data_IF_410236159158
#
_entry.id   IF_410236159158
#
_cell.length_a   1.000
_cell.length_b   1.000
_cell.length_c   1.000
_cell.angle_alpha   90.00
_cell.angle_beta   90.00
_cell.angle_gamma   90.00
#
_symmetry.space_group_name_H-M   'P 1'
#
loop_
_entity.id
_entity.type
_entity.pdbx_description
1 polymer ?
#
# COMPACT_ATOMS: atom_id res chain seq x y z
N UNK A 1 -23.09 -19.05 11.07
CA UNK A 1 -22.43 -18.90 11.86
C UNK A 1 -21.26 -18.00 10.81
N UNK A 2 -21.03 -17.96 9.75
CA UNK A 2 -20.20 -17.02 8.32
C UNK A 2 -20.78 -15.52 8.18
N UNK A 3 -21.54 -14.75 9.24
CA UNK A 3 -21.95 -13.68 9.24
C UNK A 3 -21.01 -12.86 10.15
N UNK A 4 -20.71 -13.71 11.63
CA UNK A 4 -20.07 -13.28 12.13
C UNK A 4 -18.32 -12.96 12.57
N UNK A 5 -17.77 -13.63 11.21
CA UNK A 5 -16.85 -14.52 11.08
C UNK A 5 -15.16 -13.05 11.21
N UNK A 6 -15.93 -11.83 10.75
CA UNK A 6 -14.66 -10.52 10.95
C UNK A 6 -13.67 -10.51 11.80
N UNK A 7 -13.92 -10.43 13.31
CA UNK A 7 -12.90 -10.27 14.35
C UNK A 7 -12.36 -11.81 14.34
N UNK A 8 -12.75 -12.79 13.80
CA UNK A 8 -12.32 -14.28 14.61
C UNK A 8 -11.93 -15.11 13.54
N UNK A 9 -11.53 -14.13 12.36
CA UNK A 9 -10.81 -15.15 11.12
C UNK A 9 -9.83 -15.92 11.87
N UNK A 10 -8.70 -15.66 12.20
CA UNK A 10 -7.61 -16.07 12.67
C UNK A 10 -8.28 -17.40 13.73
N UNK A 11 -8.98 -16.97 14.37
CA UNK A 11 -9.20 -18.28 15.80
C UNK A 11 -10.07 -19.52 14.70
N UNK A 12 -11.30 -18.82 13.63
CA UNK A 12 -12.06 -19.71 12.78
C UNK A 12 -10.60 -20.59 11.62
N UNK A 13 -10.19 -20.03 11.33
CA UNK A 13 -8.97 -21.10 10.31
C UNK A 13 -8.28 -22.34 11.20
N UNK A 14 -7.81 -21.37 12.59
CA UNK A 14 -7.06 -22.52 13.13
C UNK A 14 -8.75 -24.03 13.73
N UNK A 15 -9.71 -23.45 14.40
CA UNK A 15 -10.52 -24.24 14.72
C UNK A 15 -11.62 -25.64 13.45
N UNK A 16 -11.76 -24.33 12.70
CA UNK A 16 -12.34 -25.01 11.48
C UNK A 16 -11.59 -26.29 10.58
N UNK A 17 -10.37 -25.50 9.96
CA UNK A 17 -9.70 -25.85 9.31
C UNK A 17 -7.80 -26.28 9.38
N UNK A 18 -7.57 -26.27 10.98
CA UNK A 18 -6.41 -26.33 11.68
C UNK A 18 -4.92 -25.67 10.41
N UNK A 19 -5.88 -24.40 10.07
CA UNK A 19 -4.61 -23.28 9.80
C UNK A 19 -4.25 -22.38 10.61
N UNK A 20 -2.76 -21.99 10.76
CA UNK A 20 -2.38 -20.88 11.64
C UNK A 20 -1.78 -19.90 10.46
N UNK A 21 -2.49 -18.67 10.81
CA UNK A 21 -2.17 -17.41 9.70
C UNK A 21 -2.05 -16.13 10.41
N UNK A 22 -0.46 -16.90 11.19
CA UNK A 22 0.19 -15.17 11.47
C UNK A 22 0.97 -15.05 10.16
N UNK A 23 0.86 -13.28 10.65
CA UNK A 23 1.23 -12.57 9.83
C UNK A 23 1.82 -11.23 10.51
N UNK A 24 2.61 -10.23 9.64
CA UNK A 24 3.50 -8.71 9.82
C UNK A 24 2.89 -8.10 8.65
N UNK A 25 2.96 -6.83 9.50
CA UNK A 25 2.95 -5.36 8.70
C UNK A 25 4.31 -4.70 9.27
N UNK A 26 5.64 -5.00 8.41
CA UNK A 26 6.75 -4.63 8.60
C UNK A 26 7.44 -5.41 10.34
N UNK A 27 6.92 -4.72 11.21
CA UNK A 27 7.06 -4.93 12.54
C UNK A 27 6.26 -6.09 13.11
N UNK A 28 5.17 -4.98 13.01
CA UNK A 28 3.61 -5.20 13.57
C UNK A 28 3.42 -6.26 13.36
N UNK A 29 2.53 -7.18 14.12
CA UNK A 29 1.88 -8.26 14.48
C UNK A 29 0.44 -7.82 13.74
N UNK A 30 -0.39 -8.36 12.99
CA UNK A 30 -1.27 -8.41 12.45
C UNK A 30 -2.45 -9.63 12.35
N UNK A 31 -3.49 -9.70 12.96
CA UNK A 31 -4.26 -11.23 13.28
C UNK A 31 -4.70 -11.54 11.85
N UNK A 32 -4.40 -11.00 10.48
CA UNK A 32 -3.93 -11.97 9.32
C UNK A 32 -3.63 -10.76 8.36
N UNK A 33 -2.99 -11.81 7.12
CA UNK A 33 -2.26 -10.95 6.33
C UNK A 33 -2.70 -9.87 5.48
N UNK A 34 -4.36 -10.05 5.23
CA UNK A 34 -4.74 -9.15 4.47
C UNK A 34 -5.03 -7.43 4.77
N UNK A 35 -4.63 -6.76 4.27
CA UNK A 35 -5.24 -4.53 4.91
C UNK A 35 -5.49 -4.23 3.75
N UNK A 36 -5.70 -2.88 3.53
CA UNK A 36 -6.12 -2.18 3.04
C UNK A 36 -4.92 -1.35 2.76
N UNK A 37 -4.85 -1.11 1.49
CA UNK A 37 -3.77 -0.50 0.89
C UNK A 37 -4.40 1.42 1.27
N UNK A 38 -3.58 2.42 1.08
CA UNK A 38 -3.81 3.67 0.73
C UNK A 38 -4.75 4.15 -0.04
N UNK A 39 -5.66 5.01 0.04
CA UNK A 39 -6.79 5.49 -0.87
C UNK A 39 -7.96 5.76 -1.18
N UNK A 40 -9.08 5.87 -1.77
CA UNK A 40 -10.30 6.27 -0.88
C UNK A 40 -11.11 5.61 -0.38
N UNK A 41 -10.93 4.53 0.51
CA UNK A 41 -11.31 3.94 1.11
C UNK A 41 -11.23 4.36 2.97
N UNK A 42 -9.98 4.69 2.73
CA UNK A 42 -9.10 5.15 4.36
C UNK A 42 -8.80 7.01 4.68
N UNK A 43 -10.26 7.51 4.39
CA UNK A 43 -10.20 8.86 4.16
C UNK A 43 -11.13 9.26 5.98
N UNK A 44 -11.47 8.79 6.13
CA UNK A 44 -12.42 9.25 7.20
C UNK A 44 -12.69 7.75 8.63
N UNK A 45 -12.73 8.60 9.54
CA UNK A 45 -12.57 7.52 10.84
C UNK A 45 -14.25 6.88 10.62
N UNK A 46 -14.73 6.68 10.13
CA UNK A 46 -16.00 5.67 9.91
C UNK A 46 -15.78 5.04 8.76
N UNK A 47 -14.95 5.18 7.95
CA UNK A 47 -14.15 4.03 7.20
C UNK A 47 -13.52 3.06 8.01
N UNK A 48 -12.52 3.91 8.63
CA UNK A 48 -11.54 3.02 9.33
C UNK A 48 -12.35 2.05 10.53
N UNK A 49 -13.15 2.79 11.21
CA UNK A 49 -14.08 1.95 12.01
C UNK A 49 -15.25 0.87 11.15
N UNK A 50 -15.23 0.58 10.43
CA UNK A 50 -16.27 -0.49 9.72
C UNK A 50 -14.86 -1.25 9.25
N UNK A 51 -14.00 -0.96 8.91
CA UNK A 51 -12.78 -1.91 8.53
C UNK A 51 -12.50 -2.77 10.24
N UNK A 52 -12.45 -2.62 11.06
CA UNK A 52 -11.89 -2.66 12.47
C UNK A 52 -13.08 -3.74 12.78
N UNK A 53 -14.67 -3.07 12.57
CA UNK A 53 -15.87 -3.70 12.74
C UNK A 53 -15.60 -5.44 12.08
N UNK A 54 -15.28 -5.40 11.30
CA UNK A 54 -15.14 -6.05 10.11
C UNK A 54 -13.72 -7.25 10.27
N UNK A 55 -13.10 -6.76 11.17
CA UNK A 55 -11.69 -7.49 11.21
C UNK A 55 -11.05 -7.57 10.62
N UNK A 56 -10.45 -6.06 9.89
CA UNK A 56 -9.76 -6.37 8.96
C UNK A 56 -7.66 -6.70 9.56
N UNK A 57 -7.20 -7.20 8.44
CA UNK A 57 -5.70 -7.21 9.39
C UNK A 57 -5.16 -6.29 10.09
N UNK A 58 -5.27 -5.11 9.09
CA UNK A 58 -4.53 -3.92 9.25
C UNK A 58 -5.05 -2.65 7.90
N UNK A 59 -5.11 -1.55 8.33
CA UNK A 59 -5.51 -0.16 7.36
C UNK A 59 -3.78 0.62 6.77
N UNK A 60 -3.86 1.39 5.82
CA UNK A 60 -3.04 2.30 5.41
C UNK A 60 -3.61 3.09 5.43
N UNK A 61 -4.01 5.09 5.66
CA UNK A 61 -4.66 5.47 5.84
C UNK A 61 -4.03 6.86 4.21
N UNK A 62 -5.17 7.15 3.41
CA UNK A 62 -5.07 8.05 2.63
C UNK A 62 -3.37 8.78 2.23
N UNK A 63 -2.59 8.46 1.43
CA UNK A 63 -1.35 9.61 1.97
C UNK A 63 -1.27 10.81 1.72
N UNK A 64 -0.95 11.45 3.05
CA UNK A 64 -0.43 13.14 3.19
C UNK A 64 0.50 13.41 2.65
N UNK A 65 0.64 14.50 1.58
CA UNK A 65 1.53 15.14 0.69
C UNK A 65 2.49 15.92 2.00
N UNK A 66 3.66 15.94 2.10
CA UNK A 66 4.32 16.58 2.93
C UNK A 66 4.54 17.85 3.09
N UNK A 67 4.70 18.63 3.88
CA UNK A 67 4.95 20.23 3.91
C UNK A 67 6.05 20.66 4.97
N UNK A 68 5.84 21.88 4.79
CA UNK A 68 7.00 22.57 5.98
C UNK A 68 5.93 23.44 6.92
N UNK A 69 6.73 23.50 7.81
CA UNK A 69 6.13 24.11 8.89
C UNK A 69 5.18 25.55 8.75
N UNK A 70 5.24 26.33 7.42
CA UNK A 70 4.70 27.65 6.86
C UNK A 70 3.41 26.76 6.38
N UNK A 71 3.57 25.46 5.82
CA UNK A 71 2.04 25.00 5.38
C UNK A 71 2.40 24.79 3.91
N UNK A 72 3.99 24.72 3.34
CA UNK A 72 4.17 25.06 1.75
C UNK A 72 4.17 23.53 1.59
N UNK A 73 3.86 22.85 0.34
CA UNK A 73 4.38 21.57 0.19
C UNK A 73 4.39 21.26 -1.50
N UNK A 74 5.99 21.45 -1.40
CA UNK A 74 6.48 21.51 -2.72
C UNK A 74 5.66 20.12 -3.90
N UNK A 75 5.34 18.86 -3.34
CA UNK A 75 4.27 17.88 -3.81
C UNK A 75 2.61 18.61 -3.41
N UNK A 76 2.59 19.69 -3.86
CA UNK A 76 1.46 20.22 -3.23
C UNK A 76 -0.30 19.89 -4.63
N UNK A 77 1.01 20.37 -5.77
CA UNK A 77 -0.09 19.65 -7.09
C UNK A 77 -0.28 17.89 -7.29
N UNK A 78 -0.46 17.40 -6.22
CA UNK A 78 -0.78 15.93 -6.06
C UNK A 78 -2.20 16.04 -5.00
N UNK A 79 -2.15 17.21 -4.74
CA UNK A 79 -3.36 17.37 -3.68
C UNK A 79 -4.81 17.15 -4.67
N UNK A 80 -5.47 16.47 -4.88
CA UNK A 80 -6.64 16.75 -5.99
C UNK A 80 -7.97 16.42 -5.48
N UNK A 81 -8.74 17.68 -5.38
CA UNK A 81 -9.89 17.87 -4.88
C UNK A 81 -10.95 16.96 -5.59
N UNK A 82 -11.84 16.36 -4.88
CA UNK A 82 -12.63 15.03 -5.52
C UNK A 82 -12.10 14.05 -6.00
N UNK A 83 -11.38 13.13 -6.06
CA UNK A 83 -11.10 12.20 -6.53
C UNK A 83 -11.64 11.89 -7.52
N UNK A 84 -11.90 11.42 -8.66
CA UNK A 84 -13.04 10.28 -9.51
C UNK A 84 -12.21 9.28 -10.22
N UNK A 85 -13.16 8.25 -9.01
CA UNK A 85 -12.22 6.98 -9.60
C UNK A 85 -13.45 5.78 -9.79
N UNK A 86 -12.86 5.17 -10.69
CA UNK A 86 -13.71 4.32 -11.65
C UNK A 86 -13.03 3.27 -11.57
N UNK A 87 -13.48 2.05 -11.15
CA UNK A 87 -13.36 0.85 -11.06
C UNK A 87 -14.50 0.08 -12.19
N UNK A 88 -13.26 -1.00 -13.17
CA UNK A 88 -13.46 -1.47 -14.75
C UNK A 88 -13.12 -2.71 -14.46
N UNK A 89 -13.64 -3.72 -15.36
CA UNK A 89 -13.61 -5.00 -14.96
C UNK A 89 -11.80 -4.58 -16.27
N UNK A 90 -11.34 -5.56 -16.13
CA UNK A 90 -10.01 -5.72 -17.13
C UNK A 90 -9.53 -6.87 -17.53
N UNK A 91 -9.31 -7.43 -18.64
CA UNK A 91 -8.80 -8.35 -19.62
C UNK A 91 -7.11 -8.17 -18.97
N UNK A 92 -6.28 -9.25 -18.66
CA UNK A 92 -5.02 -9.23 -18.65
C UNK A 92 -4.39 -9.09 -20.13
N UNK A 93 -3.31 -8.61 -20.47
CA UNK A 93 -2.77 -8.77 -21.62
C UNK A 93 -1.74 -10.22 -21.76
N UNK A 94 -0.77 -10.29 -20.62
CA UNK A 94 -0.21 -11.41 -20.69
C UNK A 94 -0.83 -12.41 -20.01
N UNK A 95 -1.73 -12.33 -19.60
CA UNK A 95 -2.85 -13.64 -18.96
C UNK A 95 -4.03 -13.70 -19.34
N UNK A 96 -4.60 -14.78 -19.95
CA UNK A 96 -5.49 -14.61 -19.73
C UNK A 96 -6.81 -14.90 -19.12
N UNK A 97 -6.59 -13.88 -17.68
CA UNK A 97 -7.50 -13.92 -16.51
C UNK A 97 -8.09 -12.57 -16.87
N UNK A 98 -9.48 -12.17 -16.09
CA UNK A 98 -10.23 -11.17 -15.89
C UNK A 98 -9.47 -11.09 -14.66
N UNK A 99 -10.12 -9.43 -14.34
CA UNK A 99 -9.92 -8.71 -13.12
C UNK A 99 -10.14 -7.73 -12.93
N UNK A 100 -9.75 -6.54 -12.01
CA UNK A 100 -10.69 -5.47 -12.09
C UNK A 100 -9.46 -4.45 -12.16
N UNK A 101 -9.61 -3.10 -12.84
CA UNK A 101 -8.78 -1.86 -12.69
C UNK A 101 -9.36 -0.55 -11.99
N UNK A 102 -8.71 0.13 -11.34
CA UNK A 102 -9.03 1.15 -10.80
C UNK A 102 -8.07 2.15 -11.28
N UNK A 103 -8.58 3.62 -12.03
CA UNK A 103 -8.35 4.50 -12.67
C UNK A 103 -9.05 5.69 -11.67
N UNK A 104 -7.74 6.99 -11.51
CA UNK A 104 -8.29 7.80 -10.71
C UNK A 104 -7.37 8.82 -11.29
N UNK A 105 -7.94 10.03 -10.96
CA UNK A 105 -7.33 11.26 -10.76
C UNK A 105 -7.21 11.89 -9.30
N UNK A 106 -5.97 12.37 -8.71
CA UNK A 106 -5.87 12.61 -7.40
C UNK A 106 -5.41 11.76 -6.87
N UNK A 107 -4.05 12.26 -6.19
CA UNK A 107 -3.00 10.93 -5.31
C UNK A 107 -3.16 10.99 -3.92
N UNK A 108 -3.22 12.60 -3.64
CA UNK A 108 -3.17 13.15 -2.45
C UNK A 108 -4.23 12.99 -1.07
N UNK A 109 -3.85 13.57 -0.42
CA UNK A 109 -4.64 13.97 0.57
C UNK A 109 -4.95 15.28 0.62
N UNK A 110 -6.56 15.62 0.13
CA UNK A 110 -7.05 16.94 -0.34
C UNK A 110 -6.41 18.25 0.59
N UNK A 111 -6.85 17.96 2.08
CA UNK A 111 -6.86 18.91 3.64
C UNK A 111 -5.29 19.12 3.81
N UNK A 112 -5.39 20.11 4.46
CA UNK A 112 -4.33 20.47 5.17
C UNK A 112 -3.62 19.58 6.28
N UNK A 113 -2.36 19.62 6.16
CA UNK A 113 -1.61 18.59 7.76
C UNK A 113 -2.38 18.48 9.06
N UNK A 114 -3.17 19.72 9.29
CA UNK A 114 -3.54 19.51 10.67
C UNK A 114 -4.95 19.00 10.46
N UNK A 115 -5.59 19.18 9.43
CA UNK A 115 -6.90 17.94 9.31
C UNK A 115 -6.49 16.87 9.00
N UNK A 116 -5.16 16.42 8.77
CA UNK A 116 -5.12 14.65 8.42
C UNK A 116 -4.86 14.58 10.05
N UNK A 117 -3.66 15.32 10.33
CA UNK A 117 -3.26 14.39 12.15
C UNK A 117 -4.44 14.63 13.23
N UNK A 118 -5.93 14.97 12.94
CA UNK A 118 -6.89 15.20 13.40
C UNK A 118 -7.91 13.69 12.81
N UNK A 119 -7.51 13.66 12.43
CA UNK A 119 -7.89 11.98 11.08
C UNK A 119 -7.16 10.81 11.94
N UNK A 120 -6.05 11.35 11.53
CA UNK A 120 -4.82 10.19 12.23
C UNK A 120 -4.87 9.60 13.62
N UNK A 121 -5.29 10.75 14.63
CA UNK A 121 -5.73 10.72 15.52
C UNK A 121 -6.74 9.72 16.03
N UNK A 122 -8.20 9.86 15.54
CA UNK A 122 -9.53 9.50 15.73
C UNK A 122 -8.89 7.62 15.07
N UNK A 123 -8.40 7.89 14.16
CA UNK A 123 -8.07 6.63 13.24
C UNK A 123 -7.23 5.70 14.09
N UNK A 124 -6.33 6.02 14.48
CA UNK A 124 -5.13 5.25 15.66
C UNK A 124 -6.20 5.29 16.74
N UNK A 125 -6.50 5.29 17.40
CA UNK A 125 -7.42 5.18 18.28
C UNK A 125 -8.53 4.50 17.99
N UNK A 126 -9.30 4.31 17.32
CA UNK A 126 -10.34 3.33 16.75
C UNK A 126 -9.20 1.72 16.36
N UNK A 127 -8.53 2.15 15.72
CA UNK A 127 -8.15 0.91 15.56
C UNK A 127 -7.17 0.52 16.65
N UNK A 128 -6.41 0.92 17.67
CA UNK A 128 -6.23 0.74 18.95
C UNK A 128 -7.63 0.01 19.67
N UNK A 129 -8.35 0.31 19.73
CA UNK A 129 -9.43 -0.63 20.30
C UNK A 129 -10.03 -1.13 20.38
N UNK A 130 -9.32 -1.77 18.56
CA UNK A 130 -10.01 -3.04 18.08
C UNK A 130 -8.75 -4.12 17.47
N UNK A 131 -8.07 -3.59 18.18
CA UNK A 131 -6.39 -4.57 17.75
C UNK A 131 -6.11 -4.43 16.16
N UNK A 132 -6.55 -3.63 15.71
CA UNK A 132 -6.17 -3.24 13.99
C UNK A 132 -5.40 -2.16 13.57
N UNK A 133 -3.92 -2.62 13.40
CA UNK A 133 -2.84 -1.20 13.18
C UNK A 133 -3.48 -0.32 11.80
N UNK A 134 -3.28 0.50 12.23
CA UNK A 134 -3.49 1.77 11.74
C UNK A 134 -2.47 2.21 11.19
N UNK A 135 -1.89 2.82 9.76
CA UNK A 135 -0.98 3.00 9.12
C UNK A 135 -0.76 4.36 8.43
N UNK A 136 -0.35 5.53 8.86
CA UNK A 136 -0.10 6.85 8.04
C UNK A 136 0.61 6.71 6.66
N UNK A 137 0.33 7.04 5.71
CA UNK A 137 1.50 7.05 4.27
C UNK A 137 1.35 8.32 4.34
N UNK A 138 2.64 8.95 3.66
CA UNK A 138 2.92 10.07 3.46
C UNK A 138 4.10 10.09 1.91
N UNK A 139 3.59 10.97 1.47
CA UNK A 139 4.40 11.66 0.07
C UNK A 139 5.32 12.53 0.40
N UNK A 140 6.65 12.35 -0.08
CA UNK A 140 7.78 13.17 0.58
C UNK A 140 8.09 13.77 -1.14
N UNK A 141 8.47 15.03 -0.51
CA UNK A 141 9.38 15.88 -1.80
C UNK A 141 10.37 14.77 -2.71
N UNK A 142 10.38 14.79 -4.11
CA UNK A 142 11.41 13.96 -4.72
C UNK A 142 12.09 15.14 -5.80
N UNK A 143 13.51 15.73 -5.88
CA UNK A 143 13.90 16.54 -6.88
C UNK A 143 13.39 16.27 -8.07
N UNK A 144 13.03 16.59 -8.73
CA UNK A 144 12.86 16.91 -10.07
C UNK A 144 13.49 16.81 -11.15
N UNK A 145 14.44 18.05 -11.21
CA UNK A 145 15.63 18.32 -12.09
C UNK A 145 17.08 18.31 -11.10
N UNK A 146 18.05 18.36 -12.01
CA UNK A 146 19.21 18.24 -12.29
C UNK A 146 20.04 19.35 -10.94
N UNK A 147 20.48 18.72 -9.69
CA UNK A 147 20.65 20.01 -9.05
C UNK A 147 20.16 20.72 -8.03
N UNK A 148 18.25 20.09 -8.23
CA UNK A 148 17.31 20.43 -7.03
C UNK A 148 17.80 20.25 -6.03
N UNK A 149 17.58 20.93 -4.65
CA UNK A 149 17.95 20.37 -3.39
C UNK A 149 16.81 19.67 -2.99
N UNK A 150 16.81 18.71 -2.14
CA UNK A 150 16.14 17.83 -1.11
C UNK A 150 15.15 18.92 -0.11
N UNK A 151 13.59 18.77 0.12
CA UNK A 151 13.20 20.08 0.92
C UNK A 151 13.14 18.94 2.16
N UNK A 152 14.38 18.96 2.35
CA UNK A 152 14.67 18.43 4.13
C UNK A 152 13.37 19.36 5.14
N UNK A 153 13.07 20.96 5.16
CA UNK A 153 12.28 21.09 6.00
C UNK A 153 10.59 20.71 5.93
N UNK A 154 9.86 19.96 4.85
CA UNK A 154 9.30 19.47 4.79
C UNK A 154 9.28 18.09 4.98
N UNK A 155 10.36 17.16 4.81
CA UNK A 155 10.92 15.73 5.64
C UNK A 155 10.17 15.92 6.89
N UNK A 156 11.18 17.06 7.87
CA UNK A 156 11.40 16.83 9.11
C UNK A 156 9.85 17.62 9.71
N UNK A 157 9.54 18.38 9.41
CA UNK A 157 8.23 18.94 9.76
C UNK A 157 7.42 17.80 9.93
N UNK A 158 6.88 17.34 8.62
CA UNK A 158 5.99 16.49 8.51
C UNK A 158 5.94 14.90 9.43
N UNK A 159 7.12 14.60 9.56
CA UNK A 159 7.61 13.47 10.03
C UNK A 159 6.99 13.39 11.80
N UNK A 160 7.92 14.70 12.07
CA UNK A 160 8.00 14.97 13.32
C UNK A 160 6.58 14.98 13.73
N UNK A 161 5.22 15.73 12.91
CA UNK A 161 3.85 15.86 13.41
C UNK A 161 3.04 14.73 13.18
N UNK A 162 3.26 13.82 12.42
CA UNK A 162 2.83 12.34 12.57
C UNK A 162 3.47 11.49 13.64
N UNK A 163 4.60 11.82 13.96
CA UNK A 163 5.36 11.04 15.24
C UNK A 163 4.54 11.43 16.35
N UNK A 164 4.46 12.91 16.94
CA UNK A 164 3.79 13.72 18.06
C UNK A 164 2.42 12.99 17.77
N UNK A 165 1.54 12.73 16.95
CA UNK A 165 0.24 12.50 16.97
C UNK A 165 0.32 10.67 17.52
N UNK A 166 0.94 10.05 16.79
CA UNK A 166 1.05 8.54 17.26
C UNK A 166 1.70 8.77 18.23
N UNK A 167 2.57 9.33 19.02
CA UNK A 167 2.64 9.08 20.26
C UNK A 167 2.23 9.12 21.50
N UNK A 168 1.06 10.46 20.79
CA UNK A 168 0.03 10.74 22.13
C UNK A 168 -1.42 9.83 21.89
N UNK A 169 -1.51 8.78 20.84
CA UNK A 169 -2.62 7.97 20.41
C UNK A 169 -1.89 6.89 20.93
N UNK A 170 -0.79 6.14 20.32
CA UNK A 170 -0.42 4.83 21.00
C UNK A 170 0.75 4.61 22.18
N UNK A 171 1.06 5.64 22.70
CA UNK A 171 2.75 5.90 23.72
C UNK A 171 3.79 5.28 23.06
N UNK A 172 4.94 5.42 23.39
CA UNK A 172 6.10 5.32 22.99
C UNK A 172 6.82 4.78 22.17
N UNK A 173 5.86 3.70 21.49
CA UNK A 173 5.82 3.00 20.56
C UNK A 173 6.59 3.66 19.25
N UNK A 174 7.36 3.16 18.38
CA UNK A 174 8.20 3.54 17.13
C UNK A 174 6.71 4.28 16.38
N UNK A 175 7.17 4.85 15.51
CA UNK A 175 6.20 5.35 14.33
C UNK A 175 6.22 4.39 13.51
N UNK A 176 4.95 3.68 13.02
CA UNK A 176 5.43 2.73 11.38
C UNK A 176 4.45 3.77 10.20
N UNK A 177 5.30 4.03 9.27
CA UNK A 177 4.89 5.37 8.48
C UNK A 177 5.63 4.55 7.03
N UNK A 178 4.26 4.10 6.19
CA UNK A 178 4.47 4.26 5.01
C UNK A 178 4.86 5.52 3.91
N UNK A 179 6.02 5.31 2.98
CA UNK A 179 6.63 5.85 2.51
C UNK A 179 5.75 5.69 0.88
N UNK A 180 4.69 6.73 0.61
CA UNK A 180 4.43 6.11 -0.72
C UNK A 180 5.56 6.84 -1.84
N UNK A 181 6.34 5.60 -2.27
CA UNK A 181 7.28 6.79 -3.58
C UNK A 181 6.43 6.00 -4.38
N UNK A 182 5.69 6.96 -5.39
CA UNK A 182 5.23 7.16 -6.58
C UNK A 182 5.29 8.20 -7.18
N UNK A 183 6.99 8.20 -7.87
CA UNK A 183 7.16 9.37 -8.82
C UNK A 183 6.51 8.94 -10.30
N UNK A 184 6.15 10.26 -10.81
CA UNK A 184 6.10 10.29 -12.15
C UNK A 184 7.03 10.20 -13.39
N UNK A 185 7.47 8.95 -13.97
CA UNK A 185 8.45 8.74 -14.76
C UNK A 185 7.91 9.76 -15.88
N UNK A 186 7.34 10.79 -16.22
CA UNK A 186 7.21 11.24 -17.37
C UNK A 186 8.95 12.12 -17.40
N UNK A 187 9.55 11.10 -18.01
CA UNK A 187 11.04 12.25 -18.68
C UNK A 187 11.32 11.59 -20.21
N UNK A 188 11.55 12.57 -20.81
CA UNK A 188 12.15 12.74 -22.03
C UNK A 188 13.11 11.77 -22.76
N UNK A 189 14.07 11.57 -21.89
CA UNK A 189 15.31 10.47 -21.59
C UNK A 189 14.74 9.74 -20.67
N UNK A 190 14.72 8.14 -21.56
CA UNK A 190 14.51 6.75 -20.28
C UNK A 190 15.44 6.67 -19.26
N UNK A 191 16.61 7.32 -19.72
CA UNK A 191 17.86 6.01 -19.33
C UNK A 191 18.26 7.65 -18.00
N UNK A 192 18.01 8.77 -18.21
CA UNK A 192 17.95 9.52 -17.08
C UNK A 192 16.91 9.53 -15.85
N UNK A 193 15.89 8.98 -16.38
CA UNK A 193 14.73 8.56 -15.48
C UNK A 193 15.00 7.46 -14.79
N UNK A 194 15.83 6.41 -15.49
CA UNK A 194 16.00 5.43 -14.06
C UNK A 194 17.18 5.82 -13.28
N UNK A 195 17.75 6.31 -13.36
CA UNK A 195 19.16 7.33 -12.87
C UNK A 195 18.62 7.64 -11.66
N UNK A 196 17.53 8.60 -11.69
CA UNK A 196 17.20 9.93 -11.02
C UNK A 196 16.41 9.08 -9.96
N UNK A 197 15.67 7.91 -10.29
CA UNK A 197 14.33 6.96 -9.71
C UNK A 197 15.49 5.98 -8.44
N UNK A 198 16.64 5.84 -9.10
CA UNK A 198 17.42 4.98 -8.16
C UNK A 198 18.12 5.92 -6.61
N UNK A 199 18.12 7.14 -7.12
CA UNK A 199 18.65 8.38 -6.55
C UNK A 199 17.98 8.97 -5.58
N UNK A 200 16.53 8.86 -6.07
CA UNK A 200 15.40 9.35 -4.64
C UNK A 200 15.30 8.26 -4.22
N UNK A 201 15.59 6.70 -4.48
CA UNK A 201 15.40 5.44 -3.14
C UNK A 201 16.85 5.68 -2.42
N UNK A 202 17.62 5.97 -2.94
CA UNK A 202 18.61 5.79 -1.86
C UNK A 202 18.94 6.80 -1.16
N UNK A 203 18.23 8.33 -1.46
CA UNK A 203 18.41 9.37 -0.26
C UNK A 203 16.91 9.51 0.05
N UNK A 204 16.09 9.69 -0.36
CA UNK A 204 14.61 9.72 0.66
C UNK A 204 14.08 9.05 1.63
N UNK A 205 14.33 7.65 1.57
CA UNK A 205 14.34 7.10 2.66
C UNK A 205 15.50 8.04 4.54
N UNK A 206 16.71 7.65 3.92
CA UNK A 206 17.58 8.81 4.99
C UNK A 206 16.93 9.36 6.04
N UNK A 207 16.70 10.22 4.61
CA UNK A 207 15.57 12.05 4.83
C UNK A 207 14.33 11.85 5.88
N UNK A 208 14.19 10.53 5.79
CA UNK A 208 12.56 10.49 6.67
C UNK A 208 13.46 10.31 8.00
N UNK A 209 14.48 9.81 8.40
CA UNK A 209 14.92 9.00 9.13
C UNK A 209 16.04 9.88 9.99
N UNK A 210 16.38 11.29 9.36
CA UNK A 210 17.53 12.07 9.28
C UNK A 210 17.47 12.41 10.83
N UNK A 211 16.51 12.78 11.43
CA UNK A 211 16.73 13.05 13.42
C UNK A 211 16.59 12.11 14.18
N UNK A 212 17.01 10.70 13.51
CA UNK A 212 17.16 9.65 14.50
C UNK A 212 15.98 9.30 15.33
N UNK A 213 14.67 9.81 15.07
CA UNK A 213 13.50 9.29 15.61
C UNK A 213 12.99 8.35 15.76
N UNK A 214 12.48 7.10 16.72
CA UNK A 214 11.95 6.03 16.56
C UNK A 214 10.81 5.95 15.42
N UNK A 215 11.33 5.44 14.50
CA UNK A 215 10.52 5.12 13.52
C UNK A 215 11.17 4.16 12.92
N UNK A 216 9.87 3.09 12.15
CA UNK A 216 9.84 2.39 11.31
C UNK A 216 9.66 2.84 9.80
N UNK A 217 10.12 2.26 8.84
CA UNK A 217 9.66 3.46 7.25
C UNK A 217 9.53 2.31 6.49
N UNK A 218 8.57 1.73 6.18
CA UNK A 218 7.97 1.03 4.77
C UNK A 218 8.15 1.70 3.40
N UNK A 219 8.86 1.29 2.68
CA UNK A 219 8.82 1.78 1.11
C UNK A 219 7.88 1.17 0.38
N UNK A 220 6.83 1.76 0.00
CA UNK A 220 5.98 1.08 -1.09
C UNK A 220 6.56 1.97 -2.46
N UNK A 221 6.95 0.60 -3.25
CA UNK A 221 8.04 0.15 -4.53
C UNK A 221 6.52 0.84 -5.68
N UNK A 222 6.53 1.37 -6.58
CA UNK A 222 5.87 1.44 -7.74
C UNK A 222 6.16 0.29 -8.95
N UNK A 223 5.39 0.13 -9.60
CA UNK A 223 5.61 -0.66 -10.98
C UNK A 223 6.43 0.17 -12.18
N UNK A 224 7.53 0.39 -12.32
CA UNK A 224 7.99 1.30 -13.33
C UNK A 224 7.63 0.54 -15.01
N UNK A 225 7.60 0.97 -15.94
CA UNK A 225 7.71 1.14 -17.40
C UNK A 225 8.42 0.63 -17.76
N UNK A 226 9.72 -0.06 -16.83
CA UNK A 226 10.80 -1.05 -17.57
C UNK A 226 10.93 -2.26 -17.39
N UNK A 227 11.85 -2.78 -17.80
CA UNK A 227 12.18 -4.02 -17.30
C UNK A 227 12.01 -4.94 -15.81
N UNK A 228 12.08 -5.96 -15.89
CA UNK A 228 11.98 -6.45 -14.61
C UNK A 228 12.76 -6.30 -14.20
N UNK A 229 14.17 -6.24 -14.67
CA UNK A 229 15.76 -5.95 -13.63
C UNK A 229 15.85 -4.72 -13.02
N UNK A 230 14.98 -3.35 -13.88
CA UNK A 230 14.52 -2.44 -13.25
C UNK A 230 14.35 -2.53 -12.18
N UNK A 231 13.52 -3.19 -12.23
CA UNK A 231 12.35 -3.30 -10.93
C UNK A 231 13.46 -3.66 -9.62
N UNK A 232 14.06 -4.93 -9.76
CA UNK A 232 14.56 -5.73 -9.14
C UNK A 232 16.04 -4.41 -8.67
N UNK A 233 16.04 -3.51 -9.43
CA UNK A 233 17.35 -2.62 -8.79
C UNK A 233 16.56 -1.07 -7.97
N UNK A 234 15.10 -1.38 -8.37
CA UNK A 234 14.14 -0.43 -7.36
C UNK A 234 14.95 -0.79 -6.13
N UNK A 235 14.29 -2.20 -5.74
CA UNK A 235 14.60 -2.77 -4.48
C UNK A 235 15.86 -2.76 -3.93
N UNK A 236 17.20 -3.09 -4.60
CA UNK A 236 18.28 -2.49 -4.33
C UNK A 236 18.85 -1.24 -3.78
N UNK A 237 17.72 -0.45 -4.89
CA UNK A 237 17.97 1.14 -4.05
C UNK A 237 17.89 1.65 -2.83
N UNK A 238 16.21 0.99 -2.41
CA UNK A 238 15.57 1.49 -1.21
C UNK A 238 16.19 0.39 -0.42
N UNK A 239 16.84 -0.51 -0.53
CA UNK A 239 17.57 -1.00 0.97
C UNK A 239 19.09 -0.51 0.88
N UNK A 240 19.68 0.19 -0.19
CA UNK A 240 20.66 0.54 -0.31
C UNK A 240 21.13 1.55 0.68
N UNK A 241 19.70 2.39 0.96
CA UNK A 241 19.72 3.65 1.80
C UNK A 241 19.76 3.19 2.71
N UNK A 242 19.78 2.27 3.60
CA UNK A 242 19.81 1.88 4.92
C UNK A 242 18.92 2.07 5.80
N UNK A 243 18.01 2.86 5.19
CA UNK A 243 16.62 3.42 6.16
C UNK A 243 15.20 2.73 6.22
N UNK A 244 15.08 2.18 4.80
CA UNK A 244 14.09 1.13 4.90
C UNK A 244 14.14 -0.26 5.65
N UNK A 245 12.73 -0.20 6.15
CA UNK A 245 12.51 -1.64 7.01
C UNK A 245 11.84 -2.71 6.85
N UNK A 246 10.85 -2.29 5.88
CA UNK A 246 10.47 -3.16 4.78
C UNK A 246 9.65 -2.44 3.53
N UNK A 247 9.36 -3.09 2.54
CA UNK A 247 9.45 -3.45 1.26
C UNK A 247 7.63 -3.29 1.15
N UNK A 248 7.13 -2.45 0.64
CA UNK A 248 5.62 -2.32 -0.05
C UNK A 248 5.99 -2.67 -1.64
N UNK A 249 4.97 -3.84 -2.29
CA UNK A 249 5.68 -4.54 -3.63
C UNK A 249 4.53 -4.92 -4.22
N UNK A 250 4.66 -4.82 -5.44
CA UNK A 250 4.75 -3.66 -6.12
C UNK A 250 2.97 -2.83 -6.59
N UNK A 251 2.78 -1.38 -6.17
CA UNK A 251 2.16 -0.59 -6.97
C UNK A 251 1.90 -0.44 -8.04
N UNK A 252 0.89 0.16 -8.48
CA UNK A 252 0.12 0.42 -9.65
C UNK A 252 1.21 0.23 -10.99
N UNK A 253 0.80 -0.07 -12.13
CA UNK A 253 1.80 0.18 -13.34
C UNK A 253 1.38 1.54 -13.89
N UNK A 254 1.92 2.22 -14.58
CA UNK A 254 1.84 3.76 -15.31
C UNK A 254 1.86 2.93 -16.82
N UNK A 255 0.54 3.50 -17.30
CA UNK A 255 0.83 3.00 -19.13
C UNK A 255 0.72 4.45 -19.46
N UNK A 256 1.43 5.02 -20.51
CA UNK A 256 1.96 6.14 -21.07
C UNK A 256 1.11 6.12 -22.54
N UNK A 257 0.73 5.16 -23.04
CA UNK A 257 -0.48 5.43 -24.02
C UNK A 257 -1.71 4.67 -23.88
N UNK A 258 -1.65 4.13 -22.68
CA UNK A 258 -2.92 4.03 -22.34
C UNK A 258 -3.95 5.09 -21.85
N UNK A 259 -5.23 5.50 -22.99
CA UNK A 259 -6.41 6.06 -22.60
C UNK A 259 -6.86 5.78 -21.78
N UNK A 260 -7.87 6.57 -21.01
CA UNK A 260 -9.00 6.80 -19.41
C UNK A 260 -9.75 7.42 -20.12
N UNK A 261 -11.36 7.24 -20.69
CA UNK A 261 -11.72 8.44 -21.23
C UNK A 261 -11.03 9.81 -22.49
N UNK A 262 -10.55 10.62 -21.57
CA UNK A 262 -10.39 12.01 -22.29
C UNK A 262 -8.54 11.74 -21.47
N UNK A 263 -7.69 11.32 -20.51
CA UNK A 263 -7.10 11.19 -20.25
C UNK A 263 -5.91 9.77 -20.94
N UNK A 264 -5.00 10.76 -21.48
CA UNK A 264 -3.56 9.67 -21.90
C UNK A 264 -2.75 9.69 -20.75
N UNK A 265 -2.22 8.41 -20.89
CA UNK A 265 -1.43 7.85 -19.68
C UNK A 265 -2.14 8.25 -18.30
N UNK A 266 -2.20 6.62 -17.76
CA UNK A 266 -2.69 6.50 -16.94
C UNK A 266 -1.44 5.29 -15.65
N UNK A 267 -2.13 5.34 -14.93
CA UNK A 267 -1.71 3.89 -13.83
C UNK A 267 -2.74 3.10 -13.19
N UNK A 268 -2.66 1.95 -13.65
CA UNK A 268 -3.81 0.52 -13.45
C UNK A 268 -3.41 -0.02 -12.73
N UNK A 269 -4.46 -1.00 -12.22
CA UNK A 269 -3.92 -2.43 -11.97
C UNK A 269 -4.35 -3.57 -12.93
N UNK A 270 -4.44 -4.86 -11.96
CA UNK A 270 -5.43 -6.02 -13.20
C UNK A 270 -4.53 -7.06 -13.01
N UNK A 271 -4.96 -7.96 -13.89
CA UNK A 271 -3.78 -9.13 -14.00
C UNK A 271 -2.56 -9.24 -14.17
N UNK A 272 -2.16 -8.25 -15.44
CA UNK A 272 -1.10 -8.20 -16.09
C UNK A 272 0.07 -7.68 -14.40
N UNK A 273 -0.57 -7.04 -13.10
CA UNK A 273 0.02 -6.29 -12.31
C UNK A 273 0.56 -7.39 -11.46
N UNK A 274 -0.08 -8.40 -10.66
CA UNK A 274 0.05 -9.62 -9.94
C UNK A 274 0.91 -10.10 -10.54
N UNK A 275 0.89 -10.75 -12.16
CA UNK A 275 1.81 -11.40 -12.73
C UNK A 275 3.16 -11.00 -12.59
N UNK A 276 3.11 -10.06 -13.66
CA UNK A 276 4.75 -9.02 -12.87
C UNK A 276 5.16 -9.23 -11.48
N UNK A 277 4.88 -8.78 -10.77
CA UNK A 277 4.96 -8.55 -9.27
C UNK A 277 5.72 -10.11 -8.99
N UNK A 278 5.09 -11.20 -8.94
CA UNK A 278 4.66 -12.40 -9.31
C UNK A 278 6.45 -12.87 -9.53
N UNK A 279 7.02 -12.51 -10.70
CA UNK A 279 7.59 -12.82 -11.78
C UNK A 279 8.88 -12.18 -11.10
N UNK A 280 8.95 -11.02 -10.49
CA UNK A 280 10.05 -10.15 -10.39
C UNK A 280 10.51 -10.71 -8.91
N UNK A 281 8.86 -10.76 -8.07
CA UNK A 281 9.46 -11.28 -6.62
C UNK A 281 10.37 -12.89 -6.22
N UNK A 282 9.68 -13.71 -7.26
CA UNK A 282 10.62 -15.04 -7.68
C UNK A 282 12.04 -14.74 -7.99
N UNK A 283 12.46 -13.64 -9.06
CA UNK A 283 13.69 -13.04 -9.04
C UNK A 283 14.16 -12.39 -8.01
N UNK A 284 13.94 -11.74 -7.43
CA UNK A 284 14.35 -10.92 -6.18
C UNK A 284 14.77 -12.38 -4.62
N UNK A 285 14.19 -13.20 -4.87
CA UNK A 285 14.05 -14.36 -3.58
C UNK A 285 15.76 -15.27 -4.14
N UNK A 286 15.85 -14.96 -5.49
CA UNK A 286 16.89 -15.91 -5.68
C UNK A 286 18.39 -15.11 -5.86
N UNK A 287 17.92 -13.74 -5.62
CA UNK A 287 19.00 -12.57 -5.55
C UNK A 287 19.42 -12.78 -4.64
N UNK A 288 20.63 -13.06 -3.98
CA UNK A 288 21.81 -13.03 -3.09
C UNK A 288 22.12 -11.78 -2.22
N UNK A 289 22.34 -10.68 -3.66
CA UNK A 289 22.56 -9.23 -3.26
C UNK A 289 21.34 -8.33 -3.12
N UNK A 290 20.25 -9.00 -2.76
CA UNK A 290 19.08 -8.40 -2.06
C UNK A 290 19.04 -8.72 -0.95
N UNK A 291 19.18 -8.05 0.58
CA UNK A 291 18.91 -8.25 1.97
C UNK A 291 17.16 -8.30 1.88
N UNK A 292 17.31 -9.30 2.69
CA UNK A 292 15.97 -9.57 3.39
C UNK A 292 15.28 -8.65 4.50
N UNK A 293 14.80 -7.97 3.39
CA UNK A 293 14.09 -7.15 4.16
C UNK A 293 12.38 -7.74 4.47
N UNK A 294 11.39 -7.16 5.45
CA UNK A 294 9.78 -7.61 4.98
C UNK A 294 9.16 -7.55 4.16
N UNK A 295 7.97 -8.17 3.34
CA UNK A 295 7.98 -7.63 2.14
C UNK A 295 6.09 -7.76 2.55
N UNK A 296 5.68 -6.58 1.77
CA UNK A 296 3.68 -6.36 2.41
C UNK A 296 3.73 -6.35 0.67
N UNK A 297 2.93 -7.33 0.21
CA UNK A 297 2.86 -7.43 -1.27
C UNK A 297 1.16 -6.22 -1.86
N UNK A 298 1.32 -5.72 -2.50
CA UNK A 298 0.36 -4.87 -3.33
C UNK A 298 0.29 -5.32 -4.44
N UNK A 299 -0.74 -4.99 -5.58
CA UNK A 299 -1.38 -4.97 -6.66
C UNK A 299 -2.14 -6.36 -7.13
N UNK A 300 -3.14 -6.06 -7.50
CA UNK A 300 -4.28 -7.19 -7.83
C UNK A 300 -4.46 -8.19 -7.19
N UNK A 301 -4.15 -7.95 -5.71
CA UNK A 301 -4.79 -8.98 -4.82
C UNK A 301 -6.68 -8.66 -4.80
N UNK A 302 -7.03 -9.53 -6.18
CA UNK A 302 -8.26 -9.65 -6.09
C UNK A 302 -8.94 -11.51 -5.48
N UNK A 303 -7.88 -11.87 -5.01
CA UNK A 303 -8.30 -13.33 -4.53
C UNK A 303 -7.80 -13.77 -3.23
N UNK A 304 -7.63 -14.75 -2.71
CA UNK A 304 -7.43 -15.49 -1.26
C UNK A 304 -5.81 -16.14 -2.57
N UNK A 305 -6.22 -16.99 -3.45
CA UNK A 305 -5.18 -17.66 -4.04
C UNK A 305 -4.09 -16.31 -4.74
N UNK A 306 -4.52 -15.53 -4.58
CA UNK A 306 -3.72 -14.32 -5.63
C UNK A 306 -2.09 -13.91 -4.45
N UNK A 307 -3.00 -13.84 -3.12
CA UNK A 307 -2.50 -13.42 -1.78
C UNK A 307 -1.64 -14.46 -1.37
N UNK A 308 -2.09 -16.36 -1.69
CA UNK A 308 -1.41 -17.14 -1.11
C UNK A 308 -0.07 -17.42 -2.27
N UNK A 309 -0.37 -16.99 -3.38
CA UNK A 309 1.56 -16.56 -4.55
C UNK A 309 2.15 -16.12 -4.20
N UNK A 310 1.71 -14.25 -3.01
CA UNK A 310 2.62 -13.50 -3.10
C UNK A 310 3.09 -14.09 -1.67
N UNK A 311 2.42 -14.83 -0.99
CA UNK A 311 2.85 -15.13 0.62
C UNK A 311 4.10 -16.69 0.05
N UNK A 312 3.77 -17.35 -1.00
CA UNK A 312 5.19 -18.39 -1.59
C UNK A 312 5.66 -17.74 -2.26
N UNK A 313 6.09 -16.77 -2.67
CA UNK A 313 6.83 -15.22 -3.35
C UNK A 313 7.64 -14.74 -2.26
N UNK A 314 7.43 -15.35 -0.77
CA UNK A 314 7.94 -14.43 0.31
C UNK A 314 7.51 -13.18 1.04
N UNK A 315 6.19 -12.22 0.13
CA UNK A 315 5.39 -11.35 1.30
C UNK A 315 4.58 -12.07 2.30
N UNK A 316 4.75 -10.74 3.42
CA UNK A 316 4.47 -11.61 4.82
C UNK A 316 3.29 -11.45 5.07
N UNK A 317 2.29 -10.35 4.55
CA UNK A 317 1.17 -9.72 4.15
C UNK A 317 0.85 -8.87 2.68
N UNK A 318 -0.28 -8.52 2.95
CA UNK A 318 -0.75 -7.85 1.44
C UNK A 318 -1.95 -7.32 1.67
N UNK A 319 -1.27 -5.81 0.44
CA UNK A 319 -2.48 -4.87 0.99
C UNK A 319 -3.87 -4.71 -0.32
N UNK A 320 -4.75 -4.62 -0.35
CA UNK A 320 -5.59 -4.66 -1.23
C UNK A 320 -6.34 -3.05 -1.61
N UNK A 321 -7.41 -2.57 -2.86
CA UNK A 321 -7.77 -1.17 -2.44
C UNK A 321 -8.78 -1.54 -3.24
N UNK A 322 -8.17 -2.43 -4.83
CA UNK A 322 -9.39 -1.94 -5.65
C UNK A 322 -10.36 -3.13 -5.19
N UNK A 323 -10.39 -4.67 -4.87
CA UNK A 323 -11.02 -5.16 -4.73
C UNK A 323 -12.16 -4.86 -3.49
N UNK A 324 -11.31 -3.87 -2.36
CA UNK A 324 -12.56 -3.13 -1.46
C UNK A 324 -13.39 -2.37 -1.94
N UNK A 325 -13.45 -1.95 -3.56
CA UNK A 325 -14.01 -0.83 -3.75
C UNK A 325 -15.51 -1.16 -5.10
N UNK A 326 -15.32 -3.04 -5.11
CA UNK A 326 -16.21 -3.18 -6.11
C UNK A 326 -17.27 -3.58 -5.97
N UNK A 327 -18.36 -3.25 -6.50
CA UNK A 327 -19.92 -2.94 -6.36
C UNK A 327 -20.47 -4.30 -5.10
N UNK A 328 -21.59 -3.75 -4.40
CA UNK A 328 -22.01 -4.87 -3.16
C UNK A 328 -22.59 -5.89 -3.92
N UNK A 329 -22.68 -5.92 -5.19
CA UNK A 329 -23.17 -7.12 -5.89
C UNK A 329 -21.83 -8.09 -6.59
N UNK A 330 -20.78 -7.84 -6.47
CA UNK A 330 -19.17 -8.18 -7.05
C UNK A 330 -19.29 -9.36 -5.87
N UNK A 331 -19.86 -9.45 -4.82
CA UNK A 331 -19.47 -10.54 -3.43
C UNK A 331 -20.68 -11.45 -3.58
N UNK A 332 -20.11 -12.22 -2.95
CA UNK A 332 -21.28 -13.64 -2.78
C UNK A 332 -21.95 -12.80 -1.18
N UNK A 333 -21.02 -12.61 -0.02
CA UNK A 333 -21.80 -12.42 1.11
C UNK A 333 -22.85 -11.40 0.81
N UNK A 334 -24.13 -10.91 1.55
CA UNK A 334 -24.83 -9.95 1.29
C UNK A 334 -25.62 -9.06 2.62
N UNK A 335 -25.83 -8.08 2.75
CA UNK A 335 -26.60 -7.20 4.06
C UNK A 335 -25.18 -7.34 4.97
N UNK A 336 -23.91 -7.22 4.90
CA UNK A 336 -22.77 -7.12 5.75
C UNK A 336 -22.13 -5.51 5.09
N UNK A 337 -20.83 -4.92 5.74
CA UNK A 337 -20.28 -3.83 5.22
C UNK A 337 -19.62 -4.65 4.11
N UNK A 338 -19.23 -3.47 3.07
CA UNK A 338 -18.30 -4.17 1.88
C UNK A 338 -16.77 -4.59 2.28
N UNK A 339 -16.37 -4.22 3.30
CA UNK A 339 -15.18 -4.84 4.06
C UNK A 339 -15.41 -6.06 4.42
N UNK A 340 -16.52 -6.75 4.49
CA UNK A 340 -16.78 -8.03 5.68
C UNK A 340 -16.60 -8.93 4.28
N UNK A 341 -17.55 -8.35 3.30
CA UNK A 341 -18.02 -8.64 2.25
C UNK A 341 -16.56 -9.13 1.37
N UNK A 342 -15.89 -8.60 0.90
CA UNK A 342 -14.73 -8.74 0.32
C UNK A 342 -14.02 -9.28 1.38
N UNK A 343 -13.61 -9.31 2.58
CA UNK A 343 -13.03 -10.34 3.39
C UNK A 343 -13.21 -11.48 3.51
N UNK A 344 -14.53 -11.86 3.62
CA UNK A 344 -14.88 -13.21 3.11
C UNK A 344 -14.73 -13.89 2.35
N UNK A 345 -15.23 -13.51 0.83
CA UNK A 345 -14.47 -13.30 -0.79
C UNK A 345 -13.24 -13.89 -0.76
N UNK A 346 -12.17 -13.24 -0.14
CA UNK A 346 -10.91 -13.22 -0.23
C UNK A 346 -10.44 -14.69 1.04
N UNK A 347 -11.53 -15.02 1.68
CA UNK A 347 -10.84 -15.80 2.55
C UNK A 347 -11.61 -17.43 2.25
N UNK A 348 -13.29 -17.42 1.66
CA UNK A 348 -13.90 -18.58 2.23
C UNK A 348 -14.70 -18.82 0.65
N UNK A 349 -13.77 -18.13 -0.70
CA UNK A 349 -14.65 -18.45 -2.08
C UNK A 349 -14.21 -19.90 -2.40
N UNK A 350 -15.02 -20.74 -3.08
CA UNK A 350 -14.62 -21.97 -2.88
C UNK A 350 -13.25 -22.59 -3.66
N UNK A 351 -13.06 -21.53 -4.71
CA UNK A 351 -11.61 -22.15 -5.54
C UNK A 351 -10.96 -21.20 -5.62
N UNK A 352 -11.07 -19.85 -5.31
CA UNK A 352 -9.60 -18.50 -5.29
C UNK A 352 -10.15 -17.81 -3.63
N UNK A 353 -10.29 -18.86 -2.83
CA UNK A 353 -10.47 -18.31 -1.07
C UNK A 353 -8.83 -18.51 -0.80
N UNK A 354 -8.59 -17.73 0.34
CA UNK A 354 -7.15 -18.41 0.60
C UNK A 354 -7.03 -19.79 1.62
N UNK A 355 -8.51 -20.35 2.29
CA UNK A 355 -8.70 -21.83 2.87
C UNK A 355 -7.88 -22.49 1.61
N UNK A 356 -8.95 -22.58 0.20
CA UNK A 356 -9.20 -23.09 -0.64
C UNK A 356 -7.71 -23.15 -1.07
N UNK A 357 -6.59 -22.28 -1.30
CA UNK A 357 -5.46 -22.04 -1.65
C UNK A 357 -3.99 -22.87 -0.80
N UNK A 358 -4.85 -23.03 0.79
CA UNK A 358 -4.02 -23.22 1.58
C UNK A 358 -4.14 -24.63 2.35
N UNK A 359 -5.26 -25.29 1.40
CA UNK A 359 -5.53 -26.70 1.86
C UNK A 359 -4.78 -27.80 0.44
N UNK A 360 -4.41 -27.03 -0.92
CA UNK A 360 -4.54 -27.51 -1.91
C UNK A 360 -2.93 -27.49 -2.34
#
# INVERSE_FOLDING_TARGET
>A
VLADVGASIPRLLAEEFDLAIGARYGPIPIAHPIGKASGQLSLQPEQVRADAEAGLGFVVLKTVIAEDRTGHATMGAWKVRAPRMIVEPIAGRRVERRGWTVTWAGRGWEGSLAAYLQFLDQALRIGAAAGMPVIPSCKYHLASEEGEPYRAAEYRHTTAELLRVWTSALGPEPLVVEQDFSPTLAGADPARSKERVLDWLRRSPALIKADGEPLVLGVKLMNALFEDEFQLSLMRAAVESGAADFLVVFNRLFDPERTFGSVRGVAYGGPDLSDRNLSVLRAAALDPTLPALPLSATGDITSGRVMAEYALAGAVSGQAHTFFQLPARAYTLKGVSRTRAALHELYFHPREGLVAAMLH
#
